data_IF_813638775506
#
_entry.id   IF_813638775506
#
_cell.length_a   1.000
_cell.length_b   1.000
_cell.length_c   1.000
_cell.angle_alpha   90.00
_cell.angle_beta   90.00
_cell.angle_gamma   90.00
#
_symmetry.space_group_name_H-M   'P 1'
#
loop_
_entity.id
_entity.type
_entity.pdbx_description
1 polymer ?
#
# COMPACT_ATOMS: atom_id res chain seq x y z
N UNK A 1 4.95 2.86 -22.55
CA UNK A 1 5.48 3.61 -20.89
C UNK A 1 4.08 3.97 -20.27
N UNK A 2 3.55 3.47 -19.49
CA UNK A 2 2.18 3.47 -18.81
C UNK A 2 2.49 4.56 -17.38
N UNK A 3 2.33 5.84 -17.84
CA UNK A 3 2.31 6.66 -16.67
C UNK A 3 1.08 6.13 -16.06
N UNK A 4 1.99 5.71 -14.56
CA UNK A 4 0.86 5.45 -13.47
C UNK A 4 0.80 6.59 -12.67
N UNK A 5 -1.35 6.87 -12.98
CA UNK A 5 -1.60 7.70 -11.98
C UNK A 5 -1.27 7.76 -10.36
N UNK A 6 -0.85 8.18 -9.79
CA UNK A 6 -0.85 8.74 -8.32
C UNK A 6 -2.39 9.15 -7.90
N UNK A 7 -2.69 7.53 -7.29
CA UNK A 7 -4.11 7.78 -6.86
C UNK A 7 -3.92 8.05 -5.44
N UNK A 8 -3.02 8.05 -4.99
CA UNK A 8 -2.92 8.47 -3.12
C UNK A 8 -1.64 8.59 -2.44
N UNK A 9 -1.51 9.28 -1.89
CA UNK A 9 0.33 9.61 -0.79
C UNK A 9 -0.37 8.91 0.55
N UNK A 10 0.14 8.18 1.39
CA UNK A 10 -0.47 8.35 2.46
C UNK A 10 1.02 8.37 3.64
N UNK A 11 0.99 8.90 4.56
CA UNK A 11 2.00 9.31 5.21
C UNK A 11 1.80 8.70 7.03
N UNK A 12 2.92 7.74 7.49
CA UNK A 12 3.16 7.41 8.26
C UNK A 12 3.97 7.90 9.23
N UNK A 13 3.88 8.00 10.75
CA UNK A 13 4.85 8.39 11.53
C UNK A 13 3.85 9.72 12.78
N UNK A 14 4.60 10.60 13.25
CA UNK A 14 3.94 11.39 14.05
C UNK A 14 3.74 12.37 12.97
N UNK A 15 2.39 13.34 13.43
CA UNK A 15 2.10 14.37 13.06
C UNK A 15 3.53 15.26 12.50
N UNK A 16 4.43 15.53 13.32
CA UNK A 16 5.56 16.63 13.50
C UNK A 16 6.43 16.54 12.02
N UNK A 17 6.57 14.95 12.27
CA UNK A 17 8.14 14.27 11.53
C UNK A 17 7.61 13.15 10.90
N UNK A 18 6.88 13.32 9.82
CA UNK A 18 6.32 12.19 9.53
C UNK A 18 7.66 10.83 8.75
N UNK A 19 7.86 9.57 8.88
CA UNK A 19 8.59 8.89 9.32
C UNK A 19 8.95 7.65 7.70
N UNK A 20 7.40 7.87 7.29
CA UNK A 20 7.56 6.86 6.34
C UNK A 20 6.50 7.23 5.41
N UNK A 21 6.53 7.77 4.21
CA UNK A 21 5.43 8.04 2.84
C UNK A 21 5.09 7.30 1.97
N UNK A 22 3.92 6.16 2.11
CA UNK A 22 3.71 5.46 0.61
C UNK A 22 2.76 6.26 -0.75
N UNK A 23 3.82 6.55 -1.62
CA UNK A 23 2.33 6.78 -2.46
C UNK A 23 1.79 5.64 -3.16
N UNK A 24 0.82 5.49 -3.82
CA UNK A 24 0.18 4.20 -4.21
C UNK A 24 -0.50 4.97 -5.86
N UNK A 25 0.42 4.23 -6.76
CA UNK A 25 0.06 4.55 -8.28
C UNK A 25 -0.98 3.37 -8.57
N UNK A 26 -1.81 3.99 -9.50
CA UNK A 26 -1.69 3.04 -10.62
C UNK A 26 -2.64 3.37 -12.03
N UNK A 27 -2.86 1.94 -12.62
CA UNK A 27 -3.71 3.01 -14.40
C UNK A 27 -4.93 3.88 -14.13
N UNK A 28 -5.79 3.24 -12.92
CA UNK A 28 -7.30 4.67 -12.78
C UNK A 28 -6.86 5.12 -11.09
N UNK A 29 -7.26 6.22 -10.65
CA UNK A 29 -7.83 6.26 -9.14
C UNK A 29 -8.62 5.00 -8.77
N UNK A 30 -8.96 3.93 -8.93
CA UNK A 30 -9.80 3.32 -8.48
C UNK A 30 -8.73 1.58 -8.60
N UNK A 31 -7.70 1.71 -9.33
CA UNK A 31 -7.42 0.94 -9.58
C UNK A 31 -5.90 0.80 -9.31
N UNK A 32 -5.49 0.55 -7.76
CA UNK A 32 -4.14 0.74 -7.49
C UNK A 32 -3.15 -0.85 -7.73
N UNK A 33 -2.38 -0.39 -8.30
CA UNK A 33 -1.17 -1.57 -8.89
C UNK A 33 0.14 -1.49 -7.94
N UNK A 34 0.58 -0.54 -7.62
CA UNK A 34 1.71 -0.81 -6.83
C UNK A 34 1.51 0.80 -5.79
N UNK A 35 2.78 0.18 -4.37
CA UNK A 35 3.08 1.37 -4.08
C UNK A 35 4.62 1.60 -3.44
N UNK A 36 5.17 2.81 -3.61
CA UNK A 36 6.21 3.17 -3.14
C UNK A 36 6.09 3.55 -2.32
N UNK A 37 7.87 2.97 -1.77
CA UNK A 37 7.47 3.34 -0.14
C UNK A 37 8.90 4.58 -0.02
N UNK A 38 8.79 5.59 0.62
CA UNK A 38 9.78 6.37 1.30
C UNK A 38 10.22 6.47 2.25
N UNK A 39 11.08 6.38 2.92
CA UNK A 39 10.81 6.81 4.82
C UNK A 39 11.88 8.48 4.79
N UNK A 40 11.93 8.15 5.94
CA UNK A 40 12.64 10.06 6.27
C UNK A 40 13.89 9.58 7.00
N UNK A 41 15.16 9.94 5.68
CA UNK A 41 16.24 9.63 6.63
C UNK A 41 17.35 11.29 6.39
N UNK A 42 17.30 11.47 7.51
CA UNK A 42 18.34 13.05 7.90
C UNK A 42 17.30 14.29 7.19
N UNK A 43 16.45 14.60 6.83
CA UNK A 43 15.40 15.49 6.19
C UNK A 43 15.24 15.48 4.63
N UNK A 44 15.40 13.87 4.46
CA UNK A 44 15.70 13.50 2.62
C UNK A 44 14.34 12.35 2.75
N UNK A 45 13.68 12.89 1.67
CA UNK A 45 12.47 11.42 1.23
C UNK A 45 13.36 10.20 0.27
N UNK A 46 14.17 9.20 1.27
CA UNK A 46 14.52 8.14 0.48
C UNK A 46 13.72 7.07 -0.03
N UNK A 47 13.89 6.83 -1.26
CA UNK A 47 12.76 5.98 -1.94
C UNK A 47 13.55 4.50 -1.32
N UNK A 48 12.73 3.88 -0.78
CA UNK A 48 12.78 1.92 -0.45
C UNK A 48 13.34 1.76 -1.39
N UNK A 49 14.15 0.57 -2.03
CA UNK A 49 14.05 -0.35 -3.13
C UNK A 49 13.13 -1.23 -2.82
N UNK A 50 11.99 -1.37 -1.97
CA UNK A 50 10.84 -1.99 -1.69
C UNK A 50 9.67 -1.10 -2.14
N UNK A 51 9.08 -2.21 -2.79
CA UNK A 51 7.69 -1.46 -3.00
C UNK A 51 6.50 -2.82 -2.87
N UNK A 52 5.05 -1.74 -2.70
CA UNK A 52 4.11 -2.56 -2.18
C UNK A 52 3.60 -2.99 -3.52
N UNK A 53 3.45 -4.13 -4.22
CA UNK A 53 2.29 -4.36 -5.56
C UNK A 53 1.17 -4.62 -5.12
N UNK A 54 -0.22 -4.35 -5.41
CA UNK A 54 -1.21 -4.81 -5.44
C UNK A 54 -1.47 -5.29 -6.66
N UNK A 55 -1.23 -6.64 -6.71
CA UNK A 55 -1.66 -7.15 -7.88
C UNK A 55 -3.32 -7.12 -7.91
N UNK A 56 -3.63 -6.19 -8.71
CA UNK A 56 -5.24 -6.34 -9.40
C UNK A 56 -5.47 -7.52 -9.86
N UNK A 57 -6.07 -8.71 -9.45
CA UNK A 57 -6.46 -9.63 -10.20
C UNK A 57 -5.69 -11.10 -10.42
N UNK A 58 -4.05 -10.92 -10.04
CA UNK A 58 -3.51 -12.48 -10.73
C UNK A 58 -2.32 -12.41 -9.36
N UNK A 59 -2.89 -13.60 -9.02
CA UNK A 59 -1.81 -14.53 -8.06
C UNK A 59 -2.31 -14.15 -6.54
N UNK A 60 -3.65 -14.06 -6.10
CA UNK A 60 -4.09 -15.08 -4.69
C UNK A 60 -3.44 -16.11 -5.04
N UNK A 61 -2.35 -16.26 -5.23
CA UNK A 61 -1.58 -17.78 -4.82
C UNK A 61 0.09 -17.44 -4.39
N UNK A 62 0.51 -17.04 -3.22
CA UNK A 62 1.40 -16.51 -2.51
C UNK A 62 1.33 -16.40 -0.75
N UNK A 63 0.08 -15.72 0.00
CA UNK A 63 0.38 -15.14 1.03
C UNK A 63 -0.70 -15.83 1.76
N UNK A 64 -0.57 -17.35 1.64
CA UNK A 64 -0.87 -18.29 2.30
C UNK A 64 -0.67 -18.61 3.68
N UNK A 65 0.24 -17.83 4.58
CA UNK A 65 0.88 -17.68 5.62
C UNK A 65 0.88 -16.23 6.42
N UNK A 66 -0.04 -15.84 7.06
CA UNK A 66 -0.36 -14.88 8.40
C UNK A 66 -1.64 -14.86 8.61
N UNK A 67 -2.43 -15.65 9.10
CA UNK A 67 -3.57 -15.67 10.82
C UNK A 67 -4.79 -14.90 10.89
N UNK A 68 -5.74 -15.29 10.43
CA UNK A 68 -7.16 -14.80 11.27
C UNK A 68 -7.39 -13.24 11.13
N UNK A 69 -8.16 -13.16 9.59
CA UNK A 69 -9.44 -12.05 9.76
C UNK A 69 -10.66 -12.92 9.62
N UNK A 70 -11.72 -12.73 10.31
CA UNK A 70 -13.04 -13.35 10.05
C UNK A 70 -13.98 -12.95 8.94
N UNK A 71 -14.60 -14.20 8.28
CA UNK A 71 -15.52 -13.84 7.76
C UNK A 71 -16.43 -12.49 7.35
N UNK A 72 -17.16 -11.96 6.04
CA UNK A 72 -17.75 -11.45 5.53
C UNK A 72 -17.86 -11.64 4.39
N UNK A 73 -19.52 -11.84 3.58
CA UNK A 73 -19.68 -11.93 2.48
C UNK A 73 -19.82 -10.59 1.95
N UNK A 74 -18.72 -10.45 0.96
CA UNK A 74 -18.60 -9.26 0.28
C UNK A 74 -18.18 -9.08 -1.20
N UNK A 75 -19.90 -8.47 -1.72
CA UNK A 75 -19.96 -8.97 -3.42
C UNK A 75 -18.45 -8.43 -4.16
N UNK A 76 -17.98 -8.46 -5.47
CA UNK A 76 -16.82 -8.27 -5.79
C UNK A 76 -16.53 -7.22 -6.51
N UNK A 77 -17.78 -6.51 -6.79
CA UNK A 77 -18.11 -5.34 -7.48
C UNK A 77 -17.92 -4.06 -6.16
N UNK A 78 -17.58 -4.06 -4.81
CA UNK A 78 -17.51 -3.06 -3.90
C UNK A 78 -16.37 -3.45 -2.99
N UNK A 79 -15.16 -4.43 -3.57
CA UNK A 79 -13.60 -4.09 -3.15
C UNK A 79 -13.30 -2.66 -3.53
N UNK A 80 -13.25 -1.65 -2.80
CA UNK A 80 -12.32 -0.53 -2.80
C UNK A 80 -11.20 -1.20 -2.88
N UNK A 81 -10.57 -1.10 -3.83
CA UNK A 81 -9.47 -1.38 -4.55
C UNK A 81 -8.08 -0.27 -3.33
N UNK A 82 -8.54 0.66 -3.69
CA UNK A 82 -7.93 1.86 -2.74
C UNK A 82 -7.73 1.81 -0.70
N UNK A 83 -8.88 1.04 -0.83
CA UNK A 83 -9.04 0.73 0.77
C UNK A 83 -8.20 -0.58 1.38
N UNK A 84 -8.01 -1.90 0.10
CA UNK A 84 -7.19 -2.64 0.61
C UNK A 84 -5.53 -2.25 1.06
N UNK A 85 -5.31 -1.13 -0.34
CA UNK A 85 -4.48 -0.48 -0.37
C UNK A 85 -3.88 -0.15 0.55
N UNK A 86 -4.71 1.00 1.22
CA UNK A 86 -4.23 1.49 2.79
C UNK A 86 -3.84 0.48 3.75
N UNK A 87 -4.77 -0.42 3.91
CA UNK A 87 -4.78 -1.88 5.12
C UNK A 87 -3.21 -2.21 4.71
N UNK A 88 -2.99 -2.65 3.43
CA UNK A 88 -2.19 -3.00 3.25
C UNK A 88 -0.09 -2.15 3.31
N UNK A 89 -0.74 -1.08 2.92
CA UNK A 89 0.75 0.06 3.64
C UNK A 89 0.43 0.56 5.22
N UNK A 90 -0.12 0.26 5.89
CA UNK A 90 -0.76 0.64 7.59
C UNK A 90 -0.12 -0.80 7.48
N UNK A 91 -0.36 -1.88 7.55
CA UNK A 91 0.00 -3.49 7.57
C UNK A 91 1.51 -3.72 8.05
N UNK A 92 1.92 -2.85 6.46
CA UNK A 92 3.63 -2.63 6.47
C UNK A 92 4.08 -1.76 6.99
N UNK A 93 3.43 -0.90 7.58
CA UNK A 93 4.30 0.23 8.17
C UNK A 93 4.72 -0.30 9.71
N UNK A 94 3.35 -0.94 9.78
CA UNK A 94 3.13 -1.83 11.93
C UNK A 94 4.26 -2.88 11.87
N UNK A 95 4.48 -3.70 10.68
CA UNK A 95 5.14 -4.58 10.52
C UNK A 95 7.10 -3.99 10.46
N UNK A 96 7.52 -3.00 9.85
CA UNK A 96 8.26 -2.40 9.76
C UNK A 96 8.82 -1.55 11.01
N UNK A 97 7.89 -1.67 11.91
CA UNK A 97 8.50 -0.86 13.16
C UNK A 97 8.92 -1.34 14.28
N UNK A 98 9.07 -3.26 14.09
CA UNK A 98 9.34 -4.29 15.11
C UNK A 98 10.50 -4.84 14.55
#
# INVERSE_FOLDING_TARGET
>A
MTDATLIETLQFGPDDAPEQKYEIYGDDEKTPTYALIYRQHDGDWEKLDEKLTFAARDEQKEVAVAMDYGSGDSLPELRDLPAEAREHCERHWQNSQQ
#
